data_IF_647024132042
#
_entry.id   IF_647024132042
#
_cell.length_a   1.000
_cell.length_b   1.000
_cell.length_c   1.000
_cell.angle_alpha   90.00
_cell.angle_beta   90.00
_cell.angle_gamma   90.00
#
_symmetry.space_group_name_H-M   'P 1'
#
loop_
_entity.id
_entity.type
_entity.pdbx_description
1 polymer ?
#
# COMPACT_ATOMS: atom_id res chain seq x y z
N UNK A 1 5.19 18.66 0.39
CA UNK A 1 6.61 19.54 0.85
C UNK A 1 7.29 17.76 0.17
N UNK A 2 9.05 18.19 0.75
CA UNK A 2 10.21 17.21 0.15
C UNK A 2 10.21 16.33 1.59
N UNK A 3 9.48 16.81 2.65
CA UNK A 3 9.18 16.38 3.72
C UNK A 3 8.45 14.86 3.96
N UNK A 4 7.18 15.16 3.14
CA UNK A 4 6.22 14.06 2.93
C UNK A 4 6.69 13.19 2.06
N UNK A 5 7.32 13.55 0.97
CA UNK A 5 7.60 12.29 -0.63
C UNK A 5 8.86 11.88 0.59
N UNK A 6 9.43 12.33 1.40
CA UNK A 6 10.39 11.52 1.97
C UNK A 6 9.56 10.56 2.74
N UNK A 7 8.42 10.85 4.12
CA UNK A 7 7.75 10.09 3.94
C UNK A 7 7.18 9.21 3.91
N UNK A 8 6.53 9.37 2.64
CA UNK A 8 5.81 8.45 1.62
C UNK A 8 6.66 7.14 0.93
N UNK A 9 7.90 7.84 0.92
CA UNK A 9 8.53 6.95 0.12
C UNK A 9 9.07 5.68 1.03
N UNK A 10 9.43 6.35 2.55
CA UNK A 10 9.94 5.08 3.47
C UNK A 10 9.25 3.63 3.98
N UNK A 11 8.61 3.61 3.84
CA UNK A 11 7.99 1.97 3.43
C UNK A 11 8.45 1.62 2.07
N UNK A 12 8.74 2.27 1.42
CA UNK A 12 9.13 0.58 0.25
C UNK A 12 10.23 0.94 -0.32
N UNK A 13 11.24 1.78 0.67
CA UNK A 13 12.83 2.19 0.63
C UNK A 13 13.04 1.12 1.59
N UNK A 14 12.49 0.70 2.73
CA UNK A 14 12.63 -0.19 4.20
C UNK A 14 12.71 -1.96 2.93
N UNK A 15 11.58 -1.90 2.72
CA UNK A 15 11.34 -3.30 1.74
C UNK A 15 12.45 -3.48 1.14
N UNK A 16 12.81 -2.69 0.12
CA UNK A 16 14.02 -2.56 -1.44
C UNK A 16 15.17 -2.92 -0.37
N UNK A 17 16.07 -1.68 0.61
CA UNK A 17 17.19 -1.82 0.93
C UNK A 17 17.24 -2.92 2.10
N UNK A 18 16.04 -4.24 2.61
CA UNK A 18 16.07 -4.89 3.30
C UNK A 18 16.04 -6.22 2.02
N UNK A 19 15.84 -6.21 0.98
CA UNK A 19 16.11 -7.18 0.13
C UNK A 19 17.33 -7.29 -0.99
N UNK A 20 17.81 -5.85 -0.97
CA UNK A 20 18.98 -5.78 -1.93
C UNK A 20 19.05 -5.89 -2.55
N UNK A 21 20.08 -6.94 -3.33
CA UNK A 21 19.83 -7.41 -4.83
C UNK A 21 19.07 -8.56 -4.86
N UNK A 22 18.70 -9.03 -3.79
CA UNK A 22 17.63 -10.42 -3.81
C UNK A 22 18.01 -10.87 -2.77
N UNK A 23 16.55 -11.97 -2.66
CA UNK A 23 16.55 -12.51 -1.50
C UNK A 23 16.07 -14.21 -1.69
N UNK A 24 16.42 -14.88 -1.12
CA UNK A 24 16.04 -16.33 -1.30
C UNK A 24 14.81 -17.00 0.16
N UNK A 25 13.92 -16.58 0.00
CA UNK A 25 12.68 -16.94 0.71
C UNK A 25 12.67 -18.04 1.30
N UNK A 26 12.35 -18.29 2.76
CA UNK A 26 12.19 -20.19 3.40
C UNK A 26 11.55 -21.12 2.45
N UNK A 27 11.63 -22.15 3.22
CA UNK A 27 10.88 -23.18 2.42
C UNK A 27 9.32 -22.78 2.56
N UNK A 28 8.49 -22.34 3.50
CA UNK A 28 7.73 -21.86 3.40
C UNK A 28 7.21 -20.71 1.98
N UNK A 29 8.07 -19.60 1.84
CA UNK A 29 7.72 -19.19 0.65
C UNK A 29 7.97 -17.22 1.89
N UNK A 30 8.31 -17.45 2.82
CA UNK A 30 8.28 -15.84 3.69
C UNK A 30 9.69 -15.21 3.53
N UNK A 31 9.86 -13.75 4.14
CA UNK A 31 11.22 -13.26 4.09
C UNK A 31 11.64 -14.43 5.07
N UNK A 32 13.12 -14.34 5.09
CA UNK A 32 13.72 -14.69 6.10
C UNK A 32 13.86 -13.81 7.82
N UNK A 33 13.54 -14.16 8.67
CA UNK A 33 13.41 -13.69 10.15
C UNK A 33 14.27 -12.50 9.89
N UNK A 34 15.48 -12.33 10.05
CA UNK A 34 16.11 -10.74 9.89
C UNK A 34 15.47 -9.77 9.00
N UNK A 35 15.18 -9.90 8.26
CA UNK A 35 14.66 -8.90 6.74
C UNK A 35 13.44 -8.30 7.56
N UNK A 36 12.83 -8.97 8.08
CA UNK A 36 10.97 -9.46 8.57
C UNK A 36 11.43 -7.78 9.21
N UNK A 37 12.19 -8.39 10.88
CA UNK A 37 12.96 -7.52 11.55
C UNK A 37 13.21 -6.48 11.24
N UNK A 38 14.41 -6.22 9.79
CA UNK A 38 14.89 -4.65 9.68
C UNK A 38 13.39 -3.92 8.73
N UNK A 39 12.72 -4.61 8.16
CA UNK A 39 11.16 -3.93 7.45
C UNK A 39 10.21 -3.83 8.70
N UNK A 40 10.24 -4.01 9.71
CA UNK A 40 9.32 -3.74 10.78
C UNK A 40 10.42 -2.66 11.74
N UNK A 41 10.98 -2.64 12.09
CA UNK A 41 12.38 -1.12 12.54
C UNK A 41 11.90 -0.17 11.84
N UNK A 42 12.13 -0.65 10.42
CA UNK A 42 12.20 0.32 9.29
C UNK A 42 11.02 1.45 9.22
N UNK A 43 10.22 0.66 9.21
CA UNK A 43 8.50 1.46 8.95
C UNK A 43 7.85 1.36 10.27
N UNK A 44 8.83 1.27 11.86
CA UNK A 44 8.08 1.46 12.94
C UNK A 44 6.66 0.64 13.40
N UNK A 45 6.70 -0.29 12.77
CA UNK A 45 6.02 -1.54 13.21
C UNK A 45 6.53 -2.25 14.44
N UNK A 46 7.63 -2.41 14.72
CA UNK A 46 8.27 -2.56 16.67
C UNK A 46 7.57 -1.56 17.72
N UNK A 47 7.04 -0.50 17.34
CA UNK A 47 6.56 0.52 17.88
C UNK A 47 5.37 0.13 18.37
N UNK A 48 4.78 -0.93 18.29
CA UNK A 48 3.43 -1.08 18.84
C UNK A 48 2.62 -2.67 18.30
N UNK A 49 3.65 -2.84 17.66
CA UNK A 49 3.34 -4.17 17.32
C UNK A 49 3.77 -5.44 18.67
N UNK A 50 2.82 -6.20 18.92
CA UNK A 50 2.65 -6.85 20.49
C UNK A 50 3.45 -8.29 19.78
N UNK A 51 4.89 -8.45 20.07
CA UNK A 51 5.99 -10.09 20.09
C UNK A 51 6.95 -9.45 18.99
N UNK A 52 7.65 -10.89 18.89
CA UNK A 52 8.79 -10.33 17.92
C UNK A 52 8.35 -10.33 16.41
N UNK A 53 8.68 -8.50 15.67
CA UNK A 53 8.62 -8.80 14.74
C UNK A 53 9.17 -9.16 13.42
N UNK A 54 9.47 -10.61 13.76
CA UNK A 54 10.33 -11.66 12.82
C UNK A 54 9.90 -12.58 11.88
N UNK A 55 8.90 -12.78 12.12
CA UNK A 55 8.05 -13.87 11.16
C UNK A 55 6.87 -12.97 10.23
N UNK A 56 7.11 -13.39 9.34
CA UNK A 56 6.24 -12.69 7.99
C UNK A 56 4.37 -13.33 8.12
N UNK A 57 4.80 -14.35 8.65
CA UNK A 57 3.58 -14.96 9.09
C UNK A 57 2.51 -15.07 10.04
N UNK A 58 3.08 -14.06 10.44
CA UNK A 58 2.45 -13.67 12.35
C UNK A 58 2.89 -11.93 12.00
N UNK A 59 3.85 -11.17 11.10
CA UNK A 59 3.68 -10.10 11.13
C UNK A 59 2.82 -9.37 9.77
N UNK A 60 1.64 -9.40 9.95
CA UNK A 60 0.83 -9.31 9.11
C UNK A 60 1.19 -7.48 7.79
N UNK A 61 1.63 -6.75 9.14
CA UNK A 61 2.18 -5.29 8.38
C UNK A 61 3.11 -5.05 7.35
N UNK A 62 4.19 -6.48 7.50
CA UNK A 62 5.41 -6.50 6.73
C UNK A 62 4.93 -7.02 5.33
N UNK A 63 4.25 -8.41 5.59
CA UNK A 63 3.97 -9.24 4.80
C UNK A 63 2.84 -8.30 3.39
N UNK A 64 2.06 -7.45 4.35
CA UNK A 64 1.06 -6.87 3.59
C UNK A 64 1.93 -5.56 2.90
N UNK A 65 2.96 -5.03 3.37
CA UNK A 65 3.84 -3.83 2.57
C UNK A 65 4.70 -4.83 1.69
N UNK A 66 5.13 -5.94 1.80
CA UNK A 66 6.02 -7.08 0.67
C UNK A 66 5.25 -7.41 -0.74
N UNK A 67 3.77 -7.95 -0.02
CA UNK A 67 3.04 -8.16 -1.18
C UNK A 67 2.28 -6.82 -2.29
N UNK A 68 2.27 -5.62 -1.43
CA UNK A 68 2.02 -4.44 -2.19
C UNK A 68 3.31 -3.85 -3.02
N UNK A 69 3.92 -4.08 -2.85
CA UNK A 69 5.47 -4.25 -2.97
C UNK A 69 5.68 -4.73 -4.98
N UNK A 70 5.28 -6.02 -4.54
CA UNK A 70 5.33 -6.79 -5.27
C UNK A 70 3.96 -5.97 -6.65
N UNK A 71 2.74 -6.30 -5.74
CA UNK A 71 2.10 -5.37 -6.72
C UNK A 71 1.77 -4.17 -7.94
N UNK A 72 2.80 -2.95 -7.02
CA UNK A 72 3.07 -2.00 -7.81
C UNK A 72 4.54 -2.45 -8.60
N UNK A 73 5.11 -3.47 -8.48
CA UNK A 73 6.09 -3.96 -9.68
C UNK A 73 7.08 -3.47 -8.93
N UNK A 74 7.13 -3.21 -8.10
CA UNK A 74 9.00 -2.74 -7.18
C UNK A 74 9.52 -3.89 -6.77
N UNK A 75 9.33 -5.16 -6.37
CA UNK A 75 9.57 -6.42 -6.53
C UNK A 75 8.92 -7.42 -7.45
N UNK A 76 9.53 -8.50 -7.68
CA UNK A 76 9.29 -9.84 -8.66
C UNK A 76 9.80 -10.93 -7.61
N UNK A 77 8.68 -11.91 -7.26
CA UNK A 77 8.76 -13.21 -7.14
C UNK A 77 9.25 -14.44 -7.85
N UNK A 78 10.02 -14.95 -8.03
CA UNK A 78 10.38 -15.94 -8.83
C UNK A 78 10.87 -17.14 -8.50
N UNK A 79 11.00 -18.55 -8.20
CA UNK A 79 11.76 -19.45 -8.17
C UNK A 79 12.21 -19.77 -6.47
N UNK A 80 11.71 -19.40 -5.93
CA UNK A 80 11.63 -19.34 -4.22
C UNK A 80 12.74 -17.84 -3.92
N UNK A 81 12.95 -17.02 -4.65
CA UNK A 81 13.33 -15.36 -4.41
C UNK A 81 12.83 -14.66 -4.63
N UNK A 82 12.83 -13.30 -3.66
CA UNK A 82 12.24 -12.24 -4.26
C UNK A 82 13.62 -11.32 -4.73
N UNK A 83 13.53 -10.59 -5.94
CA UNK A 83 14.26 -9.05 -6.64
C UNK A 83 13.94 -8.19 -6.42
N UNK A 84 14.62 -6.76 -6.44
CA UNK A 84 14.06 -5.49 -6.99
C UNK A 84 14.16 -5.60 -8.53
N UNK A 85 12.62 -4.98 -9.09
CA UNK A 85 12.52 -4.83 -10.69
C UNK A 85 13.57 -4.04 -10.78
N UNK A 86 13.94 -4.07 -12.21
CA UNK A 86 14.67 -2.92 -13.01
C UNK A 86 14.22 -1.09 -12.30
N UNK A 87 12.72 -1.48 -12.83
CA UNK A 87 12.20 -0.11 -12.28
C UNK A 87 12.53 0.35 -11.07
N UNK A 88 12.11 -0.33 -10.09
CA UNK A 88 12.54 -0.13 -8.54
C UNK A 88 14.40 0.30 -8.52
N UNK A 89 15.24 -0.68 -9.21
CA UNK A 89 16.22 -0.37 -8.96
C UNK A 89 16.88 0.86 -9.53
N UNK A 90 16.16 1.65 -10.77
CA UNK A 90 16.36 2.97 -11.48
C UNK A 90 15.72 4.38 -10.34
N UNK A 91 14.31 3.66 -9.33
CA UNK A 91 13.91 4.84 -8.18
C UNK A 91 14.52 4.75 -7.20
N UNK A 92 14.81 3.98 -7.25
CA UNK A 92 15.75 3.76 -5.38
C UNK A 92 15.85 4.85 -4.61
N UNK A 93 17.25 5.32 -5.53
CA UNK A 93 17.88 6.87 -5.12
C UNK A 93 17.16 8.02 -5.10
N UNK A 94 15.97 7.44 -5.79
CA UNK A 94 15.08 9.11 -6.17
C UNK A 94 13.85 8.87 -5.64
N UNK A 95 13.62 9.23 -4.13
CA UNK A 95 12.08 9.32 -3.27
C UNK A 95 11.10 10.18 -4.39
N UNK A 96 11.37 11.07 -4.69
CA UNK A 96 10.23 11.76 -5.46
C UNK A 96 9.24 10.35 -6.63
N UNK A 97 10.63 10.07 -7.45
CA UNK A 97 10.74 9.05 -8.56
C UNK A 97 9.86 7.78 -7.85
N UNK A 98 10.43 7.20 -7.04
CA UNK A 98 9.66 6.66 -6.22
C UNK A 98 8.44 6.35 -5.91
N UNK A 99 7.96 7.14 -4.80
CA UNK A 99 6.48 7.83 -4.84
C UNK A 99 5.92 8.12 -6.06
N UNK A 100 5.93 8.30 -6.89
CA UNK A 100 5.38 8.82 -8.19
C UNK A 100 5.17 7.37 -9.05
N UNK A 101 6.54 6.55 -9.05
CA UNK A 101 5.80 4.74 -9.45
C UNK A 101 5.02 4.15 -8.80
N UNK A 102 5.03 4.51 -7.49
CA UNK A 102 3.72 3.42 -6.75
C UNK A 102 2.61 4.17 -7.05
N UNK A 103 2.12 5.36 -7.04
CA UNK A 103 1.11 6.74 -7.38
C UNK A 103 0.56 6.00 -8.52
N UNK A 104 1.26 5.94 -9.57
CA UNK A 104 1.07 4.91 -10.83
C UNK A 104 0.18 4.05 -11.31
N UNK A 105 0.38 3.42 -9.90
CA UNK A 105 -0.12 1.98 -9.95
C UNK A 105 -1.29 1.91 -9.26
N UNK A 106 -1.58 2.66 -8.90
CA UNK A 106 -3.08 2.92 -7.55
C UNK A 106 -4.14 2.96 -8.50
N UNK A 107 -5.41 2.40 -8.44
CA UNK A 107 -6.07 1.60 -7.49
C UNK A 107 -4.84 0.08 -7.44
N UNK A 108 -4.94 -0.75 -6.32
CA UNK A 108 -4.35 -1.97 -6.58
C UNK A 108 -5.81 -3.11 -6.72
N UNK A 109 -5.29 -3.95 -6.47
CA UNK A 109 -6.47 -5.07 -6.99
C UNK A 109 -6.55 -5.74 -7.70
N UNK A 110 -8.16 -6.51 -8.22
CA UNK A 110 -8.32 -7.03 -9.08
C UNK A 110 -10.08 -7.04 -9.27
N UNK A 111 -10.12 -7.03 -10.70
CA UNK A 111 -11.76 -6.78 -10.96
C UNK A 111 -12.67 -5.60 -10.08
N UNK A 112 -13.35 -6.00 -9.26
CA UNK A 112 -14.26 -5.15 -8.19
C UNK A 112 -13.69 -4.27 -7.01
N UNK A 113 -12.06 -5.12 -6.59
CA UNK A 113 -11.19 -3.98 -5.85
C UNK A 113 -10.77 -2.92 -6.61
N UNK A 114 -10.31 -3.17 -7.71
CA UNK A 114 -9.93 -2.16 -8.93
C UNK A 114 -10.97 -0.86 -8.52
N UNK A 115 -11.99 -0.81 -9.08
CA UNK A 115 -13.53 -0.31 -9.05
C UNK A 115 -13.14 0.64 -7.20
N UNK A 116 -13.28 -0.53 -6.39
CA UNK A 116 -14.07 0.18 -5.24
C UNK A 116 -12.51 1.33 -5.09
N UNK A 117 -11.10 0.51 -5.23
CA UNK A 117 -9.66 1.35 -5.24
C UNK A 117 -10.26 2.85 -5.80
N UNK A 118 -10.50 2.63 -7.20
CA UNK A 118 -11.11 4.53 -7.97
C UNK A 118 -11.84 5.00 -7.33
N UNK A 119 -13.38 4.67 -6.56
CA UNK A 119 -13.82 5.09 -5.88
C UNK A 119 -13.41 5.69 -4.28
N UNK A 120 -12.48 4.74 -3.67
CA UNK A 120 -11.82 5.24 -2.72
C UNK A 120 -11.22 6.57 -2.67
N UNK A 121 -9.81 6.43 -3.62
CA UNK A 121 -9.15 7.52 -4.25
C UNK A 121 -9.98 8.90 -4.40
N UNK A 122 -11.22 9.07 -5.51
CA UNK A 122 -11.97 9.90 -5.50
C UNK A 122 -12.47 10.35 -4.75
N UNK A 123 -13.23 9.66 -3.15
CA UNK A 123 -13.69 10.21 -1.92
C UNK A 123 -12.29 10.67 -0.95
N UNK A 124 -10.86 9.89 -0.83
CA UNK A 124 -9.94 10.55 0.16
C UNK A 124 -9.65 11.80 -1.02
N UNK A 125 -9.45 12.20 -2.38
CA UNK A 125 -8.88 13.16 -3.12
C UNK A 125 -10.22 14.56 -2.61
N UNK A 126 -11.45 14.33 -2.55
CA UNK A 126 -12.17 15.05 -1.80
C UNK A 126 -12.67 15.26 -0.70
N UNK A 127 -11.22 14.71 0.36
CA UNK A 127 -11.33 15.33 1.81
C UNK A 127 -11.95 13.82 2.45
N UNK A 128 -12.84 12.97 2.10
CA UNK A 128 -13.52 11.90 2.86
C UNK A 128 -12.52 11.04 3.21
N UNK A 129 -13.14 10.46 4.38
CA UNK A 129 -12.46 9.48 5.09
C UNK A 129 -13.38 8.46 6.28
N UNK A 130 -12.85 7.53 6.64
CA UNK A 130 -13.72 6.72 7.72
C UNK A 130 -14.84 5.70 6.76
N UNK A 131 -16.24 5.70 7.89
CA UNK A 131 -17.47 5.26 7.41
C UNK A 131 -17.99 6.31 6.39
N UNK A 132 -17.98 7.30 6.57
CA UNK A 132 -18.71 8.34 5.03
C UNK A 132 -18.06 7.75 3.73
N UNK A 133 -16.40 7.72 3.98
CA UNK A 133 -15.69 7.38 2.71
C UNK A 133 -16.61 5.40 1.95
N UNK A 134 -16.54 4.91 3.15
CA UNK A 134 -16.64 3.55 3.24
C UNK A 134 -18.36 3.19 2.24
N UNK A 135 -19.25 4.13 3.04
CA UNK A 135 -20.21 3.80 2.75
C UNK A 135 -20.67 5.21 1.26
N UNK A 136 -20.09 5.92 0.84
CA UNK A 136 -19.80 6.24 -0.58
C UNK A 136 -19.25 5.49 -1.72
N UNK A 137 -18.36 4.61 -1.18
CA UNK A 137 -17.86 3.55 -2.31
C UNK A 137 -18.70 2.38 -2.41
N UNK A 138 -19.89 1.90 -0.90
CA UNK A 138 -20.97 1.02 -1.37
C UNK A 138 -21.58 1.89 -2.13
N UNK A 139 -22.24 2.66 -2.06
CA UNK A 139 -23.61 2.98 -2.81
C UNK A 139 -23.06 3.03 -4.04
N UNK A 140 -21.45 3.86 -4.40
CA UNK A 140 -21.48 4.28 -5.94
C UNK A 140 -21.60 2.38 -6.85
N UNK A 141 -20.60 1.69 -5.83
CA UNK A 141 -20.77 0.13 -6.55
C UNK A 141 -21.84 -0.66 -6.58
N UNK A 142 -22.83 -0.21 -5.45
CA UNK A 142 -23.95 -0.79 -5.49
C UNK A 142 -24.87 -0.38 -6.94
N UNK A 143 -25.05 1.07 -6.82
CA UNK A 143 -25.36 1.75 -8.28
C UNK A 143 -25.34 1.56 -9.39
N UNK A 144 -23.81 0.81 -9.41
CA UNK A 144 -22.71 0.16 -10.97
C UNK A 144 -23.43 -0.93 -11.12
N UNK A 145 -24.48 -1.51 -10.26
CA UNK A 145 -24.78 -2.76 -10.45
C UNK A 145 -24.21 -3.95 -9.36
N UNK A 146 -22.65 -3.58 -9.33
CA UNK A 146 -22.27 -4.97 -7.77
C UNK A 146 -23.25 -5.23 -7.17
N UNK A 147 -23.21 -6.45 -6.21
CA UNK A 147 -23.88 -7.04 -5.64
C UNK A 147 -23.31 -7.57 -4.81
N UNK A 148 -23.72 -8.35 -3.41
CA UNK A 148 -23.17 -9.83 -3.13
C UNK A 148 -23.43 -11.13 -3.51
N UNK A 149 -22.63 -12.23 -3.77
CA UNK A 149 -23.53 -13.40 -3.87
C UNK A 149 -24.59 -13.72 -3.78
N UNK A 150 -25.26 -12.86 -2.80
CA UNK A 150 -26.78 -13.23 -2.45
C UNK A 150 -27.94 -12.45 -3.20
N UNK A 151 -27.02 -11.56 -4.07
CA UNK A 151 -28.12 -10.43 -4.98
C UNK A 151 -28.36 -9.00 -3.77
N UNK A 152 -27.83 -9.17 -2.70
CA UNK A 152 -27.96 -8.05 -2.32
C UNK A 152 -26.98 -6.71 -2.14
N UNK A 153 -27.76 -5.62 -1.87
CA UNK A 153 -26.54 -4.36 -1.61
C UNK A 153 -25.12 -4.83 -1.04
N UNK A 154 -24.17 -3.95 -1.49
CA UNK A 154 -22.95 -3.67 -0.97
C UNK A 154 -22.92 -2.96 0.57
N UNK A 155 -22.23 -3.59 1.50
CA UNK A 155 -22.46 -2.54 2.81
C UNK A 155 -20.81 -1.90 2.64
N UNK A 156 -20.59 -0.69 3.43
CA UNK A 156 -19.69 -0.59 3.91
C UNK A 156 -18.75 -1.02 4.11
N UNK A 157 -18.39 -2.39 4.90
CA UNK A 157 -17.57 -3.05 5.56
C UNK A 157 -16.38 -3.97 3.92
N UNK A 158 -17.80 -4.52 3.09
CA UNK A 158 -17.65 -5.06 1.91
C UNK A 158 -17.17 -4.03 0.45
N UNK A 159 -17.02 -2.85 1.11
CA UNK A 159 -16.88 -1.92 -0.09
C UNK A 159 -15.02 -1.86 0.49
N UNK A 160 -14.94 -1.11 1.98
CA UNK A 160 -13.77 -1.01 2.76
C UNK A 160 -12.71 -2.54 2.44
N UNK A 161 -13.41 -3.08 2.23
CA UNK A 161 -12.78 -4.79 2.21
C UNK A 161 -12.09 -4.80 0.70
N UNK A 162 -12.69 -4.02 -0.15
CA UNK A 162 -12.10 -3.96 -1.68
C UNK A 162 -11.57 -2.82 -2.04
N UNK A 163 -11.66 -2.22 -1.60
CA UNK A 163 -10.68 -0.85 -1.31
C UNK A 163 -9.36 -1.22 -0.43
N UNK A 164 -9.22 -1.98 0.14
CA UNK A 164 -8.29 -2.13 1.45
C UNK A 164 -7.03 -2.30 1.02
N UNK A 165 -6.83 -2.81 -0.49
CA UNK A 165 -5.25 -2.94 -0.90
C UNK A 165 -4.76 -1.54 -1.03
N UNK A 166 -5.63 -0.79 -1.65
CA UNK A 166 -5.49 0.56 -2.02
C UNK A 166 -5.19 1.58 -0.63
N UNK A 167 -6.19 1.39 0.10
CA UNK A 167 -5.69 2.35 1.29
C UNK A 167 -4.99 2.03 2.25
N UNK A 168 -4.69 0.68 2.63
CA UNK A 168 -3.35 0.12 2.96
C UNK A 168 -1.70 0.81 2.25
N UNK A 169 -1.96 0.80 0.98
CA UNK A 169 -0.62 1.78 0.73
C UNK A 169 -0.74 2.91 0.31
N UNK A 170 -1.79 3.65 0.92
CA UNK A 170 -1.88 4.73 1.39
C UNK A 170 -1.69 5.36 2.70
N UNK A 171 -1.87 4.46 3.39
CA UNK A 171 -1.72 4.43 5.27
C UNK A 171 -0.35 4.29 5.28
N UNK A 172 0.20 3.30 4.65
CA UNK A 172 1.50 3.03 4.90
C UNK A 172 2.64 4.26 4.28
N UNK A 173 2.08 4.74 3.33
CA UNK A 173 3.10 6.24 2.51
C UNK A 173 2.37 7.40 3.55
N UNK A 174 1.53 6.94 4.30
CA UNK A 174 1.30 8.69 4.82
C UNK A 174 1.43 8.35 6.79
N UNK A 175 2.41 7.52 6.99
CA UNK A 175 3.02 7.35 8.52
C UNK A 175 2.28 5.79 8.90
N UNK A 176 1.85 4.54 8.24
CA UNK A 176 1.71 3.51 8.96
C UNK A 176 0.17 3.59 9.85
N UNK A 177 -0.19 2.61 10.28
CA UNK A 177 -1.43 2.78 11.11
C UNK A 177 -2.03 3.00 12.14
N UNK A 178 -0.78 3.21 12.76
CA UNK A 178 -0.92 4.07 13.80
C UNK A 178 -0.56 5.78 14.31
N UNK A 179 -0.01 6.35 13.18
CA UNK A 179 0.55 6.93 12.77
C UNK A 179 -0.12 7.75 11.20
N UNK A 180 -1.23 7.49 10.97
CA UNK A 180 -1.52 8.10 9.70
C UNK A 180 -1.88 9.68 9.51
N UNK A 181 -1.32 10.41 8.37
CA UNK A 181 -1.72 11.87 8.57
C UNK A 181 -2.73 12.36 7.37
N UNK A 182 -4.19 12.05 8.11
CA UNK A 182 -5.21 12.22 7.09
C UNK A 182 -4.46 13.22 5.79
N UNK A 183 -3.97 14.23 6.03
CA UNK A 183 -3.95 15.41 4.83
C UNK A 183 -2.99 15.02 4.22
N UNK A 184 -1.98 14.27 4.52
CA UNK A 184 -0.93 13.46 3.34
C UNK A 184 -1.70 12.46 2.53
N UNK A 185 -2.50 11.48 3.14
CA UNK A 185 -3.23 10.46 2.45
C UNK A 185 -4.27 11.29 1.20
N UNK A 186 -4.93 12.58 2.21
CA UNK A 186 -5.59 13.08 0.79
C UNK A 186 -4.68 13.92 -0.39
N UNK A 187 -3.04 14.42 -0.02
CA UNK A 187 -2.55 14.63 -1.33
C UNK A 187 -1.95 13.50 -1.86
N UNK A 188 -1.61 12.36 -1.46
CA UNK A 188 -1.12 11.32 -2.32
C UNK A 188 -2.49 10.81 -3.31
N UNK A 189 -3.43 10.50 -2.44
CA UNK A 189 -4.80 10.44 -3.40
C UNK A 189 -4.75 11.03 -4.91
N UNK A 190 -4.86 12.37 -4.54
CA UNK A 190 -4.67 13.64 -5.48
C UNK A 190 -3.52 13.11 -6.47
N UNK A 191 -2.38 13.07 -6.14
CA UNK A 191 -1.53 12.45 -6.85
C UNK A 191 -1.47 11.45 -7.86
N UNK A 192 -2.34 10.57 -7.19
CA UNK A 192 -2.79 9.20 -7.90
C UNK A 192 -3.59 9.85 -9.00
N UNK A 193 -4.10 10.80 -8.80
CA UNK A 193 -5.70 10.51 -9.99
C UNK A 193 -5.16 11.74 -10.42
N UNK A 194 -4.61 12.68 -10.55
CA UNK A 194 -4.42 13.76 -11.19
C UNK A 194 -2.50 13.65 -11.81
N UNK A 195 -1.86 12.96 -11.52
CA UNK A 195 -0.38 12.94 -11.10
C UNK A 195 0.57 13.80 -10.01
N UNK A 196 2.16 13.93 -10.22
CA UNK A 196 2.46 14.80 -8.87
C UNK A 196 2.71 16.19 -9.79
N UNK A 197 1.90 17.07 -9.40
CA UNK A 197 2.25 18.17 -9.92
C UNK A 197 3.40 18.87 -8.73
N UNK A 198 4.30 19.37 -9.66
CA UNK A 198 5.45 20.31 -9.33
C UNK A 198 5.00 21.23 -8.55
N UNK A 199 4.65 21.79 -7.40
CA UNK A 199 4.43 22.83 -6.93
C UNK A 199 5.32 22.99 -6.04
N UNK A 200 5.84 23.98 -6.45
CA UNK A 200 6.94 24.95 -6.08
C UNK A 200 6.71 25.18 -4.37
#
# INVERSE_FOLDING_TARGET
>A
GEQDVRRAARPWLAVLDAVGTGTTLTAAGYLPPALVEQIAQATGVTEWWIGKANREDLTWPVAELRAAAEQVGLLRKAKGTVTPTARARAVAGHPRELVAAVLARLPMGRGSDVEAGWFALLGLAAGQSGATLDAGVAQILTDRGWRTHAGSDLSAAQAHQGARPTLDALDSMAGGREHVDPSLVTRLARAALFGITATA
#
